data_IF_333915755373
#
_entry.id   IF_333915755373
#
_cell.length_a   1.000
_cell.length_b   1.000
_cell.length_c   1.000
_cell.angle_alpha   90.00
_cell.angle_beta   90.00
_cell.angle_gamma   90.00
#
_symmetry.space_group_name_H-M   'P 1'
#
loop_
_entity.id
_entity.type
_entity.pdbx_description
1 polymer ?
#
# COMPACT_ATOMS: atom_id res chain seq x y z
N UNK A 1 33.74 30.23 2.43
CA UNK A 1 33.05 29.81 3.46
C UNK A 1 32.56 30.84 3.80
N UNK A 2 30.52 30.85 4.19
CA UNK A 2 29.83 31.85 4.63
C UNK A 2 29.21 31.37 5.38
N UNK A 3 28.79 31.02 6.70
CA UNK A 3 28.05 30.93 7.86
C UNK A 3 26.51 32.01 7.92
N UNK A 4 25.38 31.04 7.80
CA UNK A 4 24.70 31.83 7.58
C UNK A 4 23.56 31.61 8.72
N UNK A 5 24.12 32.32 10.22
CA UNK A 5 23.77 32.22 11.34
C UNK A 5 22.56 32.76 11.22
N UNK A 6 20.88 32.12 11.78
CA UNK A 6 19.54 31.99 11.84
C UNK A 6 19.36 33.11 12.87
N UNK A 7 18.93 33.79 13.07
CA UNK A 7 18.76 34.64 14.04
C UNK A 7 17.19 34.36 14.73
N UNK A 8 17.25 33.99 15.75
CA UNK A 8 15.89 33.31 16.59
C UNK A 8 15.14 34.97 16.82
N UNK A 9 14.47 35.17 16.59
CA UNK A 9 13.54 36.75 17.03
C UNK A 9 12.71 36.00 18.62
N UNK A 10 13.33 36.34 19.10
CA UNK A 10 12.28 35.81 20.67
C UNK A 10 11.40 36.93 20.74
N UNK A 11 10.07 36.71 20.57
CA UNK A 11 9.03 37.63 20.71
C UNK A 11 8.45 37.23 22.08
N UNK A 12 9.05 38.15 23.61
CA UNK A 12 8.87 38.12 24.98
C UNK A 12 7.72 39.28 24.92
N UNK A 13 6.21 38.28 24.72
CA UNK A 13 5.28 38.89 25.53
C UNK A 13 4.86 38.24 27.40
N UNK A 14 5.36 39.26 27.87
CA UNK A 14 4.62 38.70 29.55
C UNK A 14 3.03 38.39 29.61
N UNK A 15 2.66 37.38 30.29
CA UNK A 15 1.68 37.79 31.40
C UNK A 15 0.31 37.58 31.07
N UNK A 16 -0.21 36.34 30.79
CA UNK A 16 -1.25 35.97 31.58
C UNK A 16 -1.70 34.22 32.06
N UNK A 17 -1.96 34.21 32.60
CA UNK A 17 -2.42 32.34 32.86
C UNK A 17 -3.39 32.28 32.06
N UNK A 18 -3.26 31.68 31.21
CA UNK A 18 -4.83 30.84 30.47
C UNK A 18 -4.24 30.08 30.04
N UNK A 19 -4.33 28.48 30.71
CA UNK A 19 -4.00 27.17 29.69
C UNK A 19 -4.79 26.86 28.32
N UNK A 20 -3.75 27.47 27.70
CA UNK A 20 -3.99 27.08 26.27
C UNK A 20 -3.48 26.20 25.66
N UNK A 21 -3.80 24.95 25.57
CA UNK A 21 -3.23 23.62 25.40
C UNK A 21 -2.11 23.84 24.65
N UNK A 22 -1.22 23.49 24.54
CA UNK A 22 -0.42 23.92 23.28
C UNK A 22 -0.35 22.87 22.33
N UNK A 23 -1.22 22.94 21.39
CA UNK A 23 -1.24 22.69 19.60
C UNK A 23 -0.08 21.86 19.45
N UNK A 24 0.98 20.89 19.73
CA UNK A 24 1.79 20.47 19.30
C UNK A 24 1.73 20.96 17.68
N UNK A 25 2.78 21.83 17.06
CA UNK A 25 2.47 22.35 15.79
C UNK A 25 3.03 21.16 15.03
N UNK A 26 2.22 20.47 14.54
CA UNK A 26 2.45 19.53 13.61
C UNK A 26 3.32 20.04 12.62
N UNK A 27 4.49 19.30 12.67
CA UNK A 27 5.61 20.04 11.76
C UNK A 27 5.92 19.53 10.23
N UNK A 28 4.87 20.56 9.60
CA UNK A 28 4.72 20.76 8.04
C UNK A 28 6.00 20.05 7.45
N UNK A 29 6.00 19.07 7.67
CA UNK A 29 7.71 18.69 6.36
C UNK A 29 6.87 18.48 5.50
N UNK A 30 7.36 19.59 4.55
CA UNK A 30 7.64 19.35 2.78
C UNK A 30 7.90 18.17 2.92
N UNK A 31 6.85 17.13 2.14
CA UNK A 31 7.51 15.94 1.79
C UNK A 31 8.55 16.49 0.37
N UNK A 32 9.86 15.74 0.40
CA UNK A 32 10.88 15.24 -0.14
C UNK A 32 10.40 15.89 -1.73
N UNK A 33 10.83 15.72 -3.18
CA UNK A 33 10.70 15.34 -3.97
C UNK A 33 10.31 13.66 -4.19
N UNK A 34 11.42 13.16 -3.72
CA UNK A 34 11.52 11.90 -3.99
C UNK A 34 10.04 10.91 -3.21
N UNK A 35 9.85 11.86 -2.18
CA UNK A 35 8.50 10.84 -1.78
C UNK A 35 7.75 11.22 -2.25
N UNK A 36 7.54 12.27 -2.67
CA UNK A 36 6.52 12.48 -4.09
C UNK A 36 6.00 11.62 -4.97
N UNK A 37 7.44 11.36 -5.72
CA UNK A 37 7.30 10.62 -7.02
C UNK A 37 7.16 9.16 -5.81
N UNK A 38 7.63 8.73 -5.66
CA UNK A 38 7.77 7.10 -4.54
C UNK A 38 6.09 7.05 -4.08
N UNK A 39 5.45 7.82 -3.72
CA UNK A 39 3.78 7.81 -3.92
C UNK A 39 3.01 7.61 -5.26
N UNK A 40 3.38 8.69 -5.86
CA UNK A 40 2.93 8.60 -7.09
C UNK A 40 3.42 7.80 -8.24
N UNK A 41 4.51 7.37 -8.37
CA UNK A 41 4.58 6.26 -9.10
C UNK A 41 5.70 5.42 -8.01
N UNK A 42 4.94 4.66 -7.18
CA UNK A 42 5.94 3.63 -6.39
C UNK A 42 6.83 2.09 -7.21
N UNK A 43 8.01 2.39 -7.19
CA UNK A 43 8.88 1.70 -7.56
C UNK A 43 8.77 0.37 -6.78
N UNK A 44 9.03 -0.94 -7.11
CA UNK A 44 9.77 -1.96 -6.00
C UNK A 44 11.01 -1.77 -5.67
N UNK A 45 10.84 -2.47 -4.42
CA UNK A 45 11.90 -2.45 -3.54
C UNK A 45 13.18 -3.25 -4.51
N UNK A 46 14.30 -2.74 -4.10
CA UNK A 46 15.25 -3.57 -4.50
C UNK A 46 15.43 -4.87 -4.27
N UNK A 47 15.84 -5.73 -5.04
CA UNK A 47 16.21 -7.57 -4.08
C UNK A 47 14.80 -8.03 -3.47
N UNK A 48 13.25 -6.91 -4.12
CA UNK A 48 11.74 -7.79 -3.19
C UNK A 48 11.78 -8.94 -3.05
N UNK A 49 12.25 -9.66 -3.91
CA UNK A 49 11.88 -11.25 -4.64
C UNK A 49 13.25 -11.90 -3.88
N UNK A 50 14.15 -11.35 -2.72
CA UNK A 50 14.76 -11.84 -1.86
C UNK A 50 14.32 -11.98 -0.52
N UNK A 51 13.00 -11.56 -0.34
CA UNK A 51 12.11 -10.76 0.54
C UNK A 51 10.76 -12.21 0.46
N UNK A 52 10.38 -11.94 -0.59
CA UNK A 52 9.09 -12.58 -0.46
C UNK A 52 9.17 -13.36 -1.40
N UNK A 53 8.50 -14.65 -1.97
CA UNK A 53 8.67 -15.43 -2.95
C UNK A 53 7.05 -15.64 -3.03
N UNK A 54 6.59 -15.31 -4.11
CA UNK A 54 5.26 -15.20 -4.49
C UNK A 54 5.04 -16.46 -5.17
N UNK A 55 4.36 -17.81 -5.43
CA UNK A 55 4.03 -18.19 -6.17
C UNK A 55 3.40 -18.26 -8.11
N UNK A 56 2.38 -17.00 -7.82
CA UNK A 56 2.30 -16.14 -8.82
C UNK A 56 2.11 -14.59 -8.46
N UNK A 57 2.36 -14.19 -9.05
CA UNK A 57 2.23 -12.16 -9.12
C UNK A 57 0.93 -11.86 -10.27
N UNK A 58 0.50 -12.90 -10.82
CA UNK A 58 -0.83 -12.64 -11.45
C UNK A 58 -2.11 -13.82 -11.65
N UNK A 59 -3.11 -12.89 -11.19
CA UNK A 59 -4.57 -14.50 -11.33
C UNK A 59 -5.62 -13.69 -12.37
N UNK A 60 -5.99 -14.39 -12.46
CA UNK A 60 -7.58 -14.10 -13.24
C UNK A 60 -8.50 -14.76 -12.54
N UNK A 61 -9.66 -13.74 -12.68
CA UNK A 61 -10.69 -14.02 -12.40
C UNK A 61 -11.70 -14.59 -13.40
N UNK A 62 -11.32 -14.63 -14.65
CA UNK A 62 -12.29 -15.53 -15.81
C UNK A 62 -13.34 -14.13 -16.09
N UNK A 63 -14.02 -15.03 -16.77
CA UNK A 63 -15.19 -14.13 -17.33
C UNK A 63 -16.66 -14.14 -16.31
N UNK A 64 -16.64 -13.04 -15.48
CA UNK A 64 -18.05 -12.56 -14.77
C UNK A 64 -19.09 -11.94 -15.22
N UNK A 65 -20.34 -11.57 -14.71
CA UNK A 65 -21.75 -11.03 -14.81
C UNK A 65 -21.28 -9.73 -13.84
N UNK A 66 -21.77 -8.85 -14.24
CA UNK A 66 -22.00 -7.84 -13.30
C UNK A 66 -23.12 -8.04 -12.14
N UNK A 67 -24.22 -8.92 -12.53
CA UNK A 67 -24.47 -9.59 -11.17
C UNK A 67 -23.94 -10.69 -10.98
N UNK A 68 -22.82 -11.19 -11.19
CA UNK A 68 -22.58 -12.19 -10.31
C UNK A 68 -22.17 -11.54 -8.53
N UNK A 69 -21.96 -12.58 -7.46
CA UNK A 69 -21.26 -12.56 -6.77
C UNK A 69 -19.54 -11.76 -6.40
N UNK A 70 -19.38 -10.91 -5.53
CA UNK A 70 -18.13 -10.88 -5.67
C UNK A 70 -16.90 -12.45 -5.48
N UNK A 71 -16.38 -12.27 -6.22
CA UNK A 71 -14.80 -13.22 -6.49
C UNK A 71 -13.05 -13.03 -5.77
N UNK A 72 -13.31 -13.70 -5.03
CA UNK A 72 -12.19 -13.40 -4.22
C UNK A 72 -11.18 -14.48 -4.74
N UNK A 73 -9.65 -13.87 -4.81
CA UNK A 73 -8.53 -14.65 -4.84
C UNK A 73 -7.67 -14.67 -3.89
N UNK A 74 -6.42 -16.11 -3.71
CA UNK A 74 -5.67 -16.14 -3.25
C UNK A 74 -4.09 -15.89 -3.65
N UNK A 75 -3.42 -14.63 -3.42
CA UNK A 75 -1.97 -14.78 -3.76
C UNK A 75 -1.24 -15.41 -2.55
N UNK A 76 -0.68 -16.83 -2.33
CA UNK A 76 0.28 -17.11 -1.81
C UNK A 76 1.67 -16.89 -1.63
N UNK A 77 2.70 -16.65 -0.93
CA UNK A 77 3.65 -16.19 -0.49
C UNK A 77 4.23 -16.43 0.61
N UNK A 78 6.03 -16.61 0.41
CA UNK A 78 6.69 -17.43 1.56
C UNK A 78 7.43 -16.46 1.74
N UNK A 79 8.20 -16.35 3.20
CA UNK A 79 9.53 -14.73 3.61
C UNK A 79 10.20 -16.41 3.27
N UNK A 80 11.09 -15.51 1.88
CA UNK A 80 12.97 -16.40 2.34
C UNK A 80 14.08 -16.07 2.26
N UNK A 81 13.56 -14.56 3.33
CA UNK A 81 14.37 -13.75 3.66
C UNK A 81 14.96 -14.75 5.40
N UNK A 82 15.95 -14.06 5.27
CA UNK A 82 16.34 -14.73 7.30
C UNK A 82 15.66 -13.96 8.45
N UNK A 83 14.88 -12.55 8.04
CA UNK A 83 13.87 -11.32 9.05
C UNK A 83 12.90 -11.79 9.14
N UNK A 84 12.24 -11.91 9.83
CA UNK A 84 10.94 -11.28 10.38
C UNK A 84 10.13 -10.40 9.12
N UNK A 85 9.13 -10.85 8.66
CA UNK A 85 8.78 -9.53 7.85
C UNK A 85 6.77 -9.72 8.00
N UNK A 86 6.62 -8.26 8.19
CA UNK A 86 5.41 -8.23 8.43
C UNK A 86 4.63 -7.35 7.66
N UNK A 87 3.58 -7.62 6.74
CA UNK A 87 2.71 -6.56 5.95
C UNK A 87 2.12 -5.78 6.64
N UNK A 88 2.50 -4.36 6.31
CA UNK A 88 2.31 -3.28 6.58
C UNK A 88 0.87 -2.70 5.81
N UNK A 89 0.69 -2.92 4.71
CA UNK A 89 -0.28 -2.50 3.62
C UNK A 89 -0.42 -2.77 2.60
N UNK A 90 -1.75 -3.09 1.95
CA UNK A 90 -2.07 -3.73 0.81
C UNK A 90 -2.77 -2.88 0.14
N UNK A 91 -2.46 -1.72 -1.21
CA UNK A 91 -3.13 -1.29 -2.06
C UNK A 91 -3.23 -1.08 -3.16
N UNK A 92 -4.93 -1.17 -3.67
CA UNK A 92 -5.37 -0.95 -5.33
C UNK A 92 -5.28 -0.43 -5.91
N UNK A 93 -5.27 -0.43 -7.23
CA UNK A 93 -5.77 0.75 -8.34
C UNK A 93 -7.21 0.63 -8.26
N UNK A 94 -8.06 0.17 -7.95
CA UNK A 94 -9.32 0.00 -8.06
C UNK A 94 -10.12 0.07 -6.85
N UNK A 95 -11.42 1.18 -6.78
CA UNK A 95 -11.70 0.91 -5.27
C UNK A 95 -13.12 0.30 -5.49
N UNK A 96 -12.86 -0.49 -6.39
CA UNK A 96 -13.99 -1.87 -6.90
C UNK A 96 -12.88 -3.73 -6.21
N UNK A 97 -11.92 -3.41 -5.50
CA UNK A 97 -11.35 -4.87 -5.09
C UNK A 97 -10.76 -4.30 -3.59
N UNK A 98 -10.89 -4.93 -2.96
CA UNK A 98 -10.90 -5.25 -1.50
C UNK A 98 -9.72 -6.19 -1.26
N UNK A 99 -8.61 -5.68 -0.43
CA UNK A 99 -7.41 -6.42 -0.41
C UNK A 99 -7.90 -6.98 1.52
N UNK A 100 -7.47 -8.54 1.76
CA UNK A 100 -7.21 -8.59 3.12
C UNK A 100 -6.06 -9.63 3.16
N UNK A 101 -5.19 -9.45 4.19
CA UNK A 101 -4.54 -9.95 4.78
C UNK A 101 -3.71 -10.03 6.26
N UNK A 102 -2.97 -10.59 6.62
CA UNK A 102 -2.85 -10.62 7.89
C UNK A 102 -1.59 -9.54 7.91
N UNK A 103 -1.66 -9.11 9.32
CA UNK A 103 -0.52 -8.33 9.91
C UNK A 103 0.26 -8.93 11.18
N UNK A 104 0.08 -9.97 11.27
CA UNK A 104 1.13 -11.17 11.76
C UNK A 104 2.65 -10.81 11.13
N UNK A 105 3.33 -10.87 12.44
CA UNK A 105 4.91 -10.93 11.79
C UNK A 105 4.68 -12.73 11.39
N UNK A 106 5.58 -12.47 9.98
CA UNK A 106 5.96 -13.75 9.22
C UNK A 106 7.61 -14.21 9.77
N UNK A 107 7.75 -14.91 10.04
CA UNK A 107 9.64 -16.01 10.60
C UNK A 107 9.69 -15.99 9.50
N UNK A 108 11.09 -16.35 8.88
CA UNK A 108 11.78 -17.40 8.19
C UNK A 108 11.23 -18.17 7.52
N UNK A 109 10.97 -18.77 6.69
CA UNK A 109 10.55 -20.11 5.55
C UNK A 109 8.83 -19.85 6.20
N UNK A 110 7.78 -19.32 7.02
CA UNK A 110 6.65 -18.96 7.10
C UNK A 110 5.66 -18.69 5.88
N UNK A 111 4.88 -19.65 5.25
CA UNK A 111 3.80 -18.84 4.41
C UNK A 111 2.65 -18.42 4.79
N UNK A 112 2.13 -17.22 3.57
CA UNK A 112 0.77 -16.59 4.07
C UNK A 112 0.39 -16.74 2.81
N UNK A 113 -1.22 -15.72 2.65
CA UNK A 113 -1.75 -15.12 1.52
C UNK A 113 -2.33 -14.39 1.48
N UNK A 114 -2.65 -13.50 0.62
CA UNK A 114 -2.97 -12.13 0.38
C UNK A 114 -4.52 -12.31 -0.64
N UNK A 115 -5.47 -12.16 -0.21
CA UNK A 115 -6.90 -12.02 -0.63
C UNK A 115 -6.85 -10.81 -1.49
N UNK A 116 -7.60 -10.90 -2.82
CA UNK A 116 -8.28 -9.71 -3.61
C UNK A 116 -9.46 -10.63 -3.86
N UNK A 117 -10.45 -9.43 -3.64
CA UNK A 117 -11.93 -9.84 -3.90
C UNK A 117 -12.18 -8.36 -4.07
N UNK A 118 -12.61 -8.92 -5.85
CA UNK A 118 -13.34 -7.85 -6.93
C UNK A 118 -14.87 -7.97 -6.91
N UNK A 119 -15.61 -7.17 -7.03
CA UNK A 119 -16.90 -6.27 -6.99
C UNK A 119 -17.47 -6.18 -8.26
N UNK A 120 -18.18 -7.52 -9.15
CA UNK A 120 -18.31 -7.27 -10.25
C UNK A 120 -19.58 -5.74 -10.88
N UNK A 121 -20.38 -5.63 -9.79
CA UNK A 121 -21.36 -4.83 -9.74
C UNK A 121 -21.25 -3.39 -10.80
N UNK A 122 -21.91 -2.86 -11.69
CA UNK A 122 -21.88 -1.95 -12.53
C UNK A 122 -20.53 -1.87 -12.98
N UNK A 123 -20.23 -3.04 -13.57
CA UNK A 123 -18.35 -2.51 -13.87
C UNK A 123 -18.23 -3.63 -15.03
N UNK A 124 -18.87 -3.42 -15.90
CA UNK A 124 -18.85 -4.06 -17.47
C UNK A 124 -17.53 -3.62 -17.69
N UNK A 125 -16.66 -4.50 -18.33
CA UNK A 125 -15.42 -4.52 -19.49
C UNK A 125 -13.99 -5.34 -19.19
N UNK A 126 -13.26 -4.60 -19.17
CA UNK A 126 -11.87 -5.21 -18.87
C UNK A 126 -11.55 -5.31 -17.37
N UNK A 127 -11.00 -6.08 -16.73
CA UNK A 127 -10.93 -6.55 -15.07
C UNK A 127 -9.24 -5.70 -15.02
N UNK A 128 -8.43 -5.38 -14.90
CA UNK A 128 -6.68 -5.10 -14.57
C UNK A 128 -6.86 -3.92 -13.66
N UNK A 129 -6.39 -4.65 -12.61
CA UNK A 129 -6.30 -4.01 -10.83
C UNK A 129 -4.89 -4.46 -10.62
N UNK A 130 -4.27 -3.68 -10.40
CA UNK A 130 -2.74 -3.71 -9.12
C UNK A 130 -2.86 -3.37 -8.15
N UNK A 131 -2.51 -4.73 -7.30
CA UNK A 131 -2.37 -4.24 -5.84
C UNK A 131 -0.71 -4.46 -5.68
N UNK A 132 -0.46 -3.27 -4.61
CA UNK A 132 0.96 -3.10 -4.21
C UNK A 132 0.98 -3.30 -2.76
N UNK A 133 2.08 -4.90 -2.70
CA UNK A 133 2.32 -4.93 -1.13
C UNK A 133 3.30 -4.03 -0.49
N UNK A 134 3.16 -3.46 0.77
CA UNK A 134 4.58 -2.89 1.58
C UNK A 134 4.32 -3.95 2.99
N UNK A 135 5.47 -4.15 3.36
CA UNK A 135 6.06 -4.65 4.19
C UNK A 135 6.89 -3.40 5.54
N UNK A 136 7.30 -4.06 6.86
CA UNK A 136 8.28 -3.85 6.97
C UNK A 136 9.23 -3.13 6.83
N UNK A 137 10.34 -3.21 5.96
CA UNK A 137 11.11 -3.62 4.95
C UNK A 137 11.39 -2.04 4.45
N UNK A 138 10.23 -1.18 3.82
CA UNK A 138 10.34 0.05 3.37
C UNK A 138 8.43 0.44 3.48
N UNK A 139 8.11 1.74 4.17
CA UNK A 139 7.07 2.45 4.05
C UNK A 139 7.00 2.81 2.81
N UNK A 140 7.74 3.45 1.50
CA UNK A 140 7.28 3.73 0.60
C UNK A 140 7.80 3.48 -0.80
N UNK A 141 8.63 2.05 -1.05
CA UNK A 141 8.61 1.22 -2.16
C UNK A 141 8.24 -0.35 -1.52
N UNK A 142 6.73 -0.82 -2.27
CA UNK A 142 6.21 -2.16 -2.48
C UNK A 142 7.11 -2.96 -2.50
N UNK A 143 7.03 -4.43 -1.83
CA UNK A 143 8.02 -5.15 -2.14
C UNK A 143 7.34 -6.12 -3.11
N UNK A 144 6.08 -6.45 -3.70
CA UNK A 144 5.53 -7.03 -4.83
C UNK A 144 4.68 -6.13 -5.26
N UNK A 145 3.92 -6.35 -6.60
CA UNK A 145 3.12 -5.69 -7.39
C UNK A 145 2.11 -6.97 -7.82
N UNK A 146 1.04 -7.09 -7.31
CA UNK A 146 0.31 -8.25 -7.95
C UNK A 146 -0.70 -7.49 -8.71
N UNK A 147 -1.51 -8.38 -9.70
CA UNK A 147 -2.32 -8.27 -10.70
C UNK A 147 -3.45 -9.35 -10.71
N UNK A 148 -4.40 -8.44 -11.19
CA UNK A 148 -5.92 -9.54 -11.16
C UNK A 148 -6.43 -8.83 -12.36
N UNK A 149 -6.62 -10.04 -13.28
CA UNK A 149 -7.02 -9.63 -14.63
C UNK A 149 -8.33 -10.57 -15.19
N UNK A 150 -9.51 -10.20 -15.72
CA UNK A 150 -10.42 -10.92 -16.10
C UNK A 150 -11.40 -9.92 -17.05
N UNK A 151 -12.71 -10.43 -17.22
CA UNK A 151 -13.55 -9.63 -17.99
C UNK A 151 -15.35 -9.62 -17.20
N UNK A 152 -15.75 -8.35 -17.34
CA UNK A 152 -17.34 -8.65 -17.04
C UNK A 152 -17.85 -8.35 -17.85
N UNK A 153 -18.94 -9.80 -18.41
CA UNK A 153 -19.93 -8.76 -19.32
C UNK A 153 -21.14 -8.54 -18.89
N UNK A 154 -21.79 -7.09 -19.37
CA UNK A 154 -23.37 -6.70 -19.35
C UNK A 154 -24.01 -7.68 -19.17
N UNK A 155 -25.06 -7.35 -18.49
CA UNK A 155 -26.42 -8.26 -18.24
C UNK A 155 -27.22 -7.40 -19.36
N UNK A 156 -27.45 -8.52 -20.18
CA UNK A 156 -28.30 -7.86 -21.56
C UNK A 156 -29.81 -8.05 -20.51
N UNK A 157 -30.45 -6.85 -20.73
CA UNK A 157 -31.65 -6.78 -20.46
C UNK A 157 -32.65 -7.65 -21.20
#
# INVERSE_FOLDING_TARGET
MKKRQLMILTVFVGGLTDSIPVIKAQEWRLMSREEIEAKVHPVLLEQAGEFLHFVTCRLSVGTLNEKSQPKTVYFRFQNVSQQTITLNKVTTTCGCTAAGFSKKPLAPNEESSISLTFHPKNRPGTIDVEALVYTNLSDFSPVARLSLCGYVSSSAE
#
